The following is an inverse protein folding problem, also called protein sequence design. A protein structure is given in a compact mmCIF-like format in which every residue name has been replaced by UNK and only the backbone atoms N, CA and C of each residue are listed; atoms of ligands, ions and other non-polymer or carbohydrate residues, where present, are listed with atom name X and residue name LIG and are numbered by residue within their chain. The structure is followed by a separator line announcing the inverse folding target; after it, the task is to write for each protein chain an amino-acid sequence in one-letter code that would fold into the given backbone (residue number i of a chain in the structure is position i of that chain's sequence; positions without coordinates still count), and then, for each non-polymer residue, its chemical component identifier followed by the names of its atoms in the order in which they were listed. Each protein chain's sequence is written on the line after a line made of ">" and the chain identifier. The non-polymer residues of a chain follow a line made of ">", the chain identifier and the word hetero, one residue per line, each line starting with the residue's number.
data_IF_637394938475
#
_entry.id   IF_637394938475
#
_cell.length_a   1.000
_cell.length_b   1.000
_cell.length_c   1.000
_cell.angle_alpha   90.00
_cell.angle_beta   90.00
_cell.angle_gamma   90.00
#
_symmetry.space_group_name_H-M   'P 1'
#
loop_
_entity.id
_entity.type
_entity.pdbx_description
1 polymer ?
#
# COMPACT_ATOMS: atom_id res chain seq x y z
N UNK A 1 -14.58 1.74 1.50
CA UNK A 1 -14.17 2.16 -0.14
C UNK A 1 -14.39 1.11 -0.79
N UNK A 2 -15.25 0.97 -1.88
CA UNK A 2 -15.46 -0.30 -2.73
C UNK A 2 -14.29 -0.85 -3.42
N UNK A 3 -13.74 -2.26 -3.55
CA UNK A 3 -12.66 -2.95 -4.03
C UNK A 3 -12.19 -2.49 -5.48
N UNK A 4 -12.96 -1.65 -6.36
CA UNK A 4 -12.51 -1.57 -7.42
C UNK A 4 -11.95 0.22 -7.53
N UNK A 5 -11.94 0.66 -6.04
CA UNK A 5 -11.64 1.92 -5.77
C UNK A 5 -10.77 2.29 -5.01
N UNK A 6 -9.94 1.44 -4.60
CA UNK A 6 -9.07 1.26 -3.75
C UNK A 6 -7.88 1.15 -4.10
N UNK A 7 -7.10 2.48 -3.57
CA UNK A 7 -5.59 2.70 -4.15
C UNK A 7 -4.76 2.45 -2.32
N UNK A 8 -3.18 2.12 -2.70
CA UNK A 8 -2.80 2.60 -1.06
C UNK A 8 -1.58 3.30 -1.51
N UNK A 9 -0.90 4.40 -1.01
CA UNK A 9 -0.10 5.12 -0.82
C UNK A 9 0.74 5.26 0.00
N UNK A 10 2.23 5.88 0.20
CA UNK A 10 2.56 6.06 1.07
C UNK A 10 2.59 8.03 1.83
N UNK A 11 2.14 8.57 0.72
CA UNK A 11 2.69 10.03 0.67
C UNK A 11 4.18 10.34 1.48
N UNK A 12 5.06 9.63 1.08
CA UNK A 12 6.44 10.04 1.54
C UNK A 12 7.26 11.00 0.87
N UNK A 13 7.56 12.20 1.64
CA UNK A 13 8.00 11.34 2.98
C UNK A 13 7.46 11.95 4.70
N UNK A 14 6.01 11.98 4.05
CA UNK A 14 4.70 12.17 5.09
C UNK A 14 4.07 10.92 5.89
N UNK A 15 3.77 10.83 6.78
CA UNK A 15 2.80 9.86 7.39
C UNK A 15 3.62 8.78 7.14
N UNK A 16 4.82 8.50 8.63
CA UNK A 16 5.68 7.06 8.38
C UNK A 16 4.26 6.28 9.52
N UNK A 17 3.95 5.51 8.93
CA UNK A 17 2.64 4.24 10.01
C UNK A 17 3.64 3.95 10.99
N UNK A 18 2.49 4.62 12.38
CA UNK A 18 2.97 4.24 13.40
C UNK A 18 2.71 2.93 14.20
N UNK A 19 2.51 1.74 13.31
CA UNK A 19 2.70 0.11 13.66
C UNK A 19 4.50 -0.21 13.00
N UNK A 20 4.72 0.67 12.25
CA UNK A 20 5.74 0.16 11.67
C UNK A 20 6.81 0.07 12.62
N UNK A 21 8.03 -1.67 12.63
CA UNK A 21 9.11 -1.55 13.55
C UNK A 21 10.00 -2.25 13.13
N UNK A 22 11.19 -1.96 13.06
CA UNK A 22 11.74 -1.20 13.68
C UNK A 22 10.97 0.66 12.90
N UNK A 23 10.89 1.51 13.80
CA UNK A 23 11.11 2.90 12.87
C UNK A 23 12.69 2.98 12.48
N UNK A 24 12.48 4.14 11.22
CA UNK A 24 13.79 4.47 10.64
C UNK A 24 14.05 5.55 11.38
N UNK A 25 15.46 5.83 11.99
CA UNK A 25 15.63 6.80 12.70
C UNK A 25 15.60 8.42 12.46
N UNK A 26 15.59 8.32 10.95
CA UNK A 26 15.31 9.84 9.88
C UNK A 26 13.58 9.88 10.62
N UNK A 27 12.91 9.12 10.54
CA UNK A 27 11.23 9.33 11.24
C UNK A 27 10.39 9.62 9.49
N UNK A 28 11.72 9.67 8.86
CA UNK A 28 11.03 10.17 7.50
C UNK A 28 10.19 8.64 6.97
N UNK A 29 8.94 9.02 6.50
CA UNK A 29 8.40 7.63 5.42
C UNK A 29 9.08 8.04 4.16
N UNK A 30 8.97 6.78 4.01
CA UNK A 30 9.72 5.86 2.33
C UNK A 30 8.70 5.15 1.75
N UNK A 31 8.48 4.73 0.22
CA UNK A 31 7.34 3.90 -0.43
C UNK A 31 7.90 2.64 0.02
N UNK A 32 9.10 2.15 0.47
CA UNK A 32 9.64 1.02 1.25
C UNK A 32 8.50 0.32 2.17
N UNK A 33 8.17 1.32 2.88
CA UNK A 33 7.01 1.02 4.06
C UNK A 33 5.81 0.88 3.04
N UNK A 34 5.15 0.88 2.21
CA UNK A 34 3.61 0.46 1.61
C UNK A 34 3.54 -0.53 2.50
N UNK A 35 4.48 -1.99 2.30
CA UNK A 35 3.90 -3.04 3.04
C UNK A 35 3.39 -3.09 3.96
N UNK A 36 3.26 -2.21 5.26
CA UNK A 36 2.75 -1.78 6.19
C UNK A 36 1.82 -1.16 6.42
N UNK A 37 1.31 -0.99 5.01
CA UNK A 37 -0.04 0.48 5.40
C UNK A 37 -1.16 -0.76 4.28
N UNK A 38 -0.60 -2.04 3.67
CA UNK A 38 -1.04 -2.85 2.55
C UNK A 38 -1.70 -3.43 4.16
N UNK A 39 -0.89 -4.03 4.94
CA UNK A 39 -0.85 -4.85 5.95
C UNK A 39 -2.01 -4.54 6.97
N UNK A 40 -2.01 -3.13 7.42
CA UNK A 40 -3.49 -2.53 7.73
C UNK A 40 -4.65 -2.26 7.13
N UNK A 41 -4.54 -2.10 6.10
CA UNK A 41 -6.11 -2.00 5.60
C UNK A 41 -6.01 -3.20 5.31
N UNK A 42 -5.45 -4.80 4.74
CA UNK A 42 -5.99 -5.99 4.81
C UNK A 42 -6.33 -6.53 6.43
N UNK A 43 -5.76 -6.17 7.06
CA UNK A 43 -6.51 -6.49 8.52
C UNK A 43 -7.88 -5.54 8.69
N UNK A 44 -8.23 -4.45 8.46
CA UNK A 44 -9.03 -3.81 8.50
C UNK A 44 -10.19 -4.27 7.64
N UNK A 45 -10.16 -4.64 6.40
CA UNK A 45 -10.60 -5.49 5.25
C UNK A 45 -11.32 -7.67 6.12
N UNK A 46 -9.87 -7.65 6.62
CA UNK A 46 -10.65 -9.16 7.18
C UNK A 46 -10.01 -9.87 5.76
N UNK A 47 -9.09 -9.76 5.03
CA UNK A 47 -8.67 -10.36 3.54
C UNK A 47 -6.69 -10.52 3.55
N UNK A 48 -6.92 -11.31 2.88
CA UNK A 48 -5.47 -11.85 3.30
C UNK A 48 -4.54 -10.57 2.37
N UNK A 49 -3.47 -10.12 3.28
CA UNK A 49 -2.29 -8.99 2.26
C UNK A 49 -2.45 -9.19 0.51
N UNK A 50 -2.00 -10.73 0.71
CA UNK A 50 -1.91 -10.94 -1.23
C UNK A 50 -2.79 -10.67 -2.38
N UNK A 51 -4.31 -10.67 -1.49
CA UNK A 51 -5.18 -10.57 -2.64
C UNK A 51 -5.94 -9.21 -2.50
N UNK A 52 -5.55 -7.92 -1.19
CA UNK A 52 -5.69 -6.57 -1.29
C UNK A 52 -4.34 -6.12 -2.22
N UNK A 53 -2.95 -6.69 -2.08
CA UNK A 53 -1.87 -5.84 -2.99
C UNK A 53 -2.41 -6.08 -4.54
N UNK A 54 -2.62 -7.62 -4.85
CA UNK A 54 -3.39 -7.70 -6.44
C UNK A 54 -4.28 -6.58 -6.83
N UNK A 55 -5.43 -6.55 -6.04
CA UNK A 55 -6.75 -5.95 -6.45
C UNK A 55 -6.01 -4.35 -6.23
N UNK A 56 -5.71 -3.80 -5.39
CA UNK A 56 -4.99 -2.64 -4.83
C UNK A 56 -3.83 -2.13 -6.40
N UNK A 57 -3.09 -3.02 -6.95
CA UNK A 57 -1.90 -2.88 -7.97
C UNK A 57 -2.74 -2.86 -9.01
N UNK A 58 -4.02 -3.64 -9.22
CA UNK A 58 -5.08 -3.56 -10.87
C UNK A 58 -5.68 -2.53 -11.10
N UNK A 59 -6.03 -1.84 -9.78
CA UNK A 59 -6.67 -0.41 -9.18
C UNK A 59 -5.53 0.57 -10.37
N UNK A 60 -4.57 0.47 -9.63
CA UNK A 60 -3.63 1.14 -9.90
C UNK A 60 -3.58 1.72 -11.23
N UNK A 61 -3.21 0.35 -11.79
CA UNK A 61 -2.99 -0.06 -13.69
C UNK A 61 -4.20 0.73 -14.31
N UNK A 62 -5.21 0.17 -13.63
CA UNK A 62 -6.26 0.74 -14.56
C UNK A 62 -6.69 2.42 -14.31
N UNK A 63 -6.20 2.66 -13.37
CA UNK A 63 -6.66 4.36 -12.79
C UNK A 63 -5.60 5.26 -13.80
N UNK A 64 -4.59 4.80 -13.55
CA UNK A 64 -3.25 6.06 -14.09
C UNK A 64 -3.04 4.84 -15.14
N UNK A 65 -3.47 4.23 -16.18
CA UNK A 65 -2.80 3.68 -17.55
C UNK A 65 -1.70 2.81 -17.33
N UNK A 66 -1.19 2.32 -16.38
CA UNK A 66 0.49 1.97 -15.94
C UNK A 66 0.22 0.96 -17.21
N UNK A 67 1.86 0.55 -17.72
CA UNK A 67 1.62 -0.95 -18.20
C UNK A 67 1.53 -1.94 -17.53
N UNK A 68 1.46 -3.40 -18.00
CA UNK A 68 1.66 -4.68 -17.13
C UNK A 68 3.21 -4.73 -16.76
N UNK A 69 3.39 -5.12 -15.41
CA UNK A 69 4.97 -5.19 -15.20
C UNK A 69 5.56 -6.41 -15.90
N UNK A 70 6.18 -6.83 -16.74
CA UNK A 70 6.70 -8.11 -17.09
C UNK A 70 7.39 -9.09 -15.88
N UNK A 71 7.11 -10.17 -15.06
CA UNK A 71 7.23 -10.84 -14.40
C UNK A 71 8.96 -11.69 -14.26
#
# INVERSE_FOLDING_TARGET
>A
IPDDRLLLETDAPYLLPRTLRPKPKSRRNEPAFLPEVLRVVADARGREDAIVAAQTTDNARRFFKLPEIAG
#
